data_IF_248827332972
#
_entry.id   IF_248827332972
#
_cell.length_a   1.000
_cell.length_b   1.000
_cell.length_c   1.000
_cell.angle_alpha   90.00
_cell.angle_beta   90.00
_cell.angle_gamma   90.00
#
_symmetry.space_group_name_H-M   'P 1'
#
loop_
_entity.id
_entity.type
_entity.pdbx_description
1 polymer ?
#
# COMPACT_ATOMS: atom_id res chain seq x y z
N UNK A 1 69.02 -40.46 -33.78
CA UNK A 1 67.62 -39.78 -33.51
C UNK A 1 66.57 -40.50 -32.78
N UNK A 2 66.95 -41.97 -32.22
CA UNK A 2 66.54 -42.38 -30.78
C UNK A 2 66.52 -41.99 -29.64
N UNK A 3 67.70 -41.09 -29.35
CA UNK A 3 67.52 -40.29 -28.16
C UNK A 3 67.13 -38.90 -28.19
N UNK A 4 66.86 -38.26 -29.29
CA UNK A 4 66.06 -37.23 -29.46
C UNK A 4 64.65 -37.65 -29.59
N UNK A 5 63.83 -38.49 -30.22
CA UNK A 5 62.32 -39.05 -29.60
C UNK A 5 62.55 -39.36 -28.58
N UNK A 6 62.91 -39.88 -27.80
CA UNK A 6 63.28 -39.93 -25.86
C UNK A 6 62.65 -38.97 -25.74
N UNK A 7 63.75 -37.68 -25.99
CA UNK A 7 63.50 -36.62 -25.12
C UNK A 7 62.25 -35.79 -25.97
N UNK A 8 61.83 -36.16 -26.89
CA UNK A 8 60.79 -35.25 -27.13
C UNK A 8 59.22 -35.83 -26.70
N UNK A 9 59.46 -36.96 -26.46
CA UNK A 9 58.02 -37.88 -26.00
C UNK A 9 58.42 -37.59 -24.26
N UNK A 10 59.27 -37.38 -24.00
CA UNK A 10 59.04 -37.25 -22.41
C UNK A 10 58.96 -35.83 -22.15
N UNK A 11 59.39 -34.47 -22.78
CA UNK A 11 58.82 -33.53 -23.04
C UNK A 11 57.19 -33.00 -22.96
N UNK A 12 57.00 -33.86 -23.88
CA UNK A 12 55.47 -33.90 -24.33
C UNK A 12 54.47 -34.90 -23.35
N UNK A 13 55.10 -35.36 -22.46
CA UNK A 13 54.89 -35.72 -21.01
C UNK A 13 54.44 -35.38 -20.37
N UNK A 14 54.76 -33.93 -19.96
CA UNK A 14 54.94 -32.97 -18.78
C UNK A 14 53.69 -32.39 -19.21
N UNK A 15 52.47 -31.58 -18.19
CA UNK A 15 52.20 -30.46 -18.65
C UNK A 15 51.73 -29.57 -17.08
N UNK A 16 51.53 -28.55 -16.83
CA UNK A 16 51.34 -27.78 -16.19
C UNK A 16 49.96 -27.48 -15.69
N UNK A 17 49.10 -27.72 -14.57
CA UNK A 17 47.78 -27.27 -13.98
C UNK A 17 48.14 -26.23 -13.17
N UNK A 18 47.28 -25.03 -13.62
CA UNK A 18 47.23 -23.68 -13.42
C UNK A 18 46.14 -23.36 -11.94
N UNK A 19 46.61 -22.58 -10.74
CA UNK A 19 45.07 -22.61 -9.67
C UNK A 19 44.21 -22.03 -10.11
N UNK A 20 43.86 -21.54 -11.45
CA UNK A 20 42.90 -20.90 -11.81
C UNK A 20 41.83 -22.08 -12.99
N UNK A 21 42.82 -23.59 -13.14
CA UNK A 21 42.20 -24.61 -14.03
C UNK A 21 42.15 -26.00 -13.42
N UNK A 22 40.96 -26.73 -13.57
CA UNK A 22 41.16 -28.25 -13.00
C UNK A 22 41.55 -28.51 -14.47
N UNK A 23 42.59 -29.84 -13.88
CA UNK A 23 42.76 -30.59 -15.55
C UNK A 23 41.91 -31.96 -15.75
N UNK A 24 41.72 -32.35 -16.42
CA UNK A 24 41.05 -33.63 -16.93
C UNK A 24 41.72 -34.79 -17.81
N UNK A 25 42.69 -35.90 -17.10
CA UNK A 25 43.08 -36.64 -18.02
C UNK A 25 42.35 -37.59 -18.72
N UNK A 26 42.56 -37.80 -20.30
CA UNK A 26 41.39 -38.65 -20.82
C UNK A 26 42.35 -39.23 -21.55
N UNK A 27 42.07 -40.98 -21.88
CA UNK A 27 42.18 -41.87 -22.63
C UNK A 27 41.59 -42.73 -23.57
N UNK A 28 41.34 -42.38 -24.78
CA UNK A 28 40.68 -42.68 -25.82
C UNK A 28 38.51 -42.12 -25.47
N UNK A 29 38.21 -41.17 -24.92
CA UNK A 29 37.31 -40.09 -24.43
C UNK A 29 37.18 -40.63 -22.95
N UNK A 30 37.55 -41.78 -22.28
CA UNK A 30 37.45 -41.82 -20.85
C UNK A 30 37.75 -41.17 -19.85
N UNK A 31 38.03 -40.68 -18.70
CA UNK A 31 38.41 -40.40 -17.80
C UNK A 31 39.08 -40.89 -16.92
N UNK A 32 40.88 -40.93 -16.79
CA UNK A 32 41.42 -41.85 -16.15
C UNK A 32 42.08 -40.89 -14.86
N UNK A 33 42.42 -39.49 -15.26
CA UNK A 33 42.37 -39.13 -13.62
C UNK A 33 42.06 -37.80 -14.03
N UNK A 34 41.50 -37.39 -12.84
CA UNK A 34 41.49 -35.63 -12.40
C UNK A 34 42.65 -35.19 -11.87
N UNK A 35 42.90 -33.91 -12.01
CA UNK A 35 44.39 -32.99 -11.18
C UNK A 35 43.45 -32.05 -11.03
N UNK A 36 42.87 -31.90 -9.74
CA UNK A 36 42.45 -30.61 -9.15
C UNK A 36 43.59 -29.70 -8.43
N UNK A 37 44.70 -30.20 -7.98
CA UNK A 37 45.94 -29.33 -7.43
C UNK A 37 46.62 -29.04 -8.56
N UNK A 38 46.99 -27.23 -8.06
CA UNK A 38 48.21 -27.09 -9.03
C UNK A 38 49.51 -27.63 -9.32
N UNK A 39 49.80 -27.46 -9.87
CA UNK A 39 51.56 -27.90 -10.68
C UNK A 39 51.80 -28.94 -12.01
N UNK A 40 52.63 -29.26 -11.49
CA UNK A 40 52.93 -30.16 -12.44
C UNK A 40 52.47 -31.83 -12.86
N UNK A 41 52.07 -32.27 -13.83
CA UNK A 41 51.93 -33.42 -13.89
C UNK A 41 51.84 -34.07 -15.12
N UNK A 42 52.03 -35.25 -15.34
CA UNK A 42 52.75 -36.35 -16.29
C UNK A 42 51.23 -36.64 -17.06
N UNK A 43 51.19 -37.25 -18.35
CA UNK A 43 50.57 -38.00 -19.19
C UNK A 43 50.66 -38.87 -20.00
N UNK A 44 50.77 -39.98 -20.78
CA UNK A 44 51.15 -40.56 -21.83
C UNK A 44 50.95 -39.78 -22.93
N UNK A 45 51.71 -39.24 -23.49
CA UNK A 45 51.74 -38.64 -25.06
C UNK A 45 51.56 -39.46 -26.09
N UNK A 46 50.77 -39.32 -26.58
CA UNK A 46 49.58 -40.18 -28.72
C UNK A 46 48.08 -40.27 -27.73
N UNK A 47 48.50 -41.23 -26.44
CA UNK A 47 47.45 -42.05 -25.76
C UNK A 47 46.61 -40.99 -24.96
N UNK A 48 46.81 -40.24 -24.11
CA UNK A 48 45.99 -39.25 -23.46
C UNK A 48 45.98 -37.75 -23.31
N UNK A 49 44.72 -37.11 -23.68
CA UNK A 49 44.33 -35.70 -23.98
C UNK A 49 43.87 -35.24 -22.74
N UNK A 50 44.57 -34.01 -22.26
CA UNK A 50 43.97 -33.21 -20.90
C UNK A 50 43.68 -31.82 -21.86
N UNK A 51 41.84 -32.05 -20.54
CA UNK A 51 40.91 -30.50 -20.89
C UNK A 51 41.26 -29.89 -19.75
N UNK A 52 40.94 -29.27 -19.94
CA UNK A 52 41.34 -27.82 -18.95
C UNK A 52 39.78 -27.30 -19.10
N UNK A 53 39.69 -27.20 -17.68
CA UNK A 53 38.14 -26.68 -17.30
C UNK A 53 38.49 -24.98 -16.09
N UNK A 54 37.76 -24.42 -16.12
CA UNK A 54 37.93 -23.25 -14.92
C UNK A 54 37.58 -23.79 -14.00
N UNK A 55 38.40 -23.13 -12.90
CA UNK A 55 37.94 -23.54 -11.77
C UNK A 55 37.39 -22.17 -10.74
N UNK A 56 37.37 -20.88 -11.39
CA UNK A 56 37.03 -19.84 -11.06
C UNK A 56 35.84 -19.52 -10.84
N UNK A 57 34.97 -18.99 -9.91
CA UNK A 57 33.74 -18.42 -10.00
C UNK A 57 33.19 -17.27 -11.11
N UNK A 58 32.16 -17.99 -11.68
CA UNK A 58 31.93 -17.89 -13.52
C UNK A 58 30.20 -17.41 -13.38
N UNK A 59 29.62 -16.35 -13.58
CA UNK A 59 28.61 -15.79 -13.85
C UNK A 59 27.78 -15.24 -15.02
N UNK A 60 26.85 -15.99 -15.05
CA UNK A 60 25.80 -16.45 -16.21
C UNK A 60 24.51 -15.31 -15.65
N UNK A 61 24.14 -14.80 -16.77
CA UNK A 61 23.10 -13.86 -16.90
C UNK A 61 21.92 -14.67 -17.34
N UNK A 62 20.52 -14.79 -16.72
CA UNK A 62 19.43 -15.89 -16.89
C UNK A 62 18.68 -15.17 -18.01
N UNK A 63 18.45 -15.45 -19.17
CA UNK A 63 17.23 -14.76 -20.26
C UNK A 63 16.24 -14.24 -19.60
N UNK A 64 15.39 -13.11 -19.45
CA UNK A 64 14.67 -12.69 -19.07
C UNK A 64 12.90 -13.34 -19.17
N UNK A 65 12.62 -13.77 -18.04
CA UNK A 65 11.35 -14.76 -17.91
C UNK A 65 10.15 -13.94 -17.39
N UNK A 66 9.22 -13.90 -18.13
CA UNK A 66 7.88 -13.62 -17.61
C UNK A 66 7.18 -14.94 -16.38
N UNK A 67 6.56 -14.66 -15.18
CA UNK A 67 6.56 -15.09 -14.57
C UNK A 67 5.07 -14.59 -13.52
N UNK A 68 4.24 -15.16 -13.83
CA UNK A 68 2.68 -15.03 -13.04
C UNK A 68 2.51 -15.56 -11.66
N UNK A 69 2.75 -14.77 -10.54
CA UNK A 69 2.69 -14.78 -8.91
C UNK A 69 1.25 -15.06 -9.00
N UNK A 70 1.42 -15.92 -7.20
CA UNK A 70 -0.38 -15.49 -7.29
C UNK A 70 -1.08 -14.92 -7.20
N UNK A 71 -1.44 -13.44 -7.19
CA UNK A 71 -1.80 -12.29 -7.06
C UNK A 71 -1.98 -12.05 -8.91
N UNK A 72 -1.47 -13.21 -9.87
CA UNK A 72 -2.23 -12.97 -11.28
C UNK A 72 -1.38 -11.93 -12.07
N UNK A 73 -0.59 -10.95 -11.40
CA UNK A 73 0.29 -9.71 -12.04
C UNK A 73 1.53 -10.51 -12.74
N UNK A 74 1.13 -10.48 -14.08
CA UNK A 74 2.46 -10.99 -14.83
C UNK A 74 3.58 -10.18 -14.59
N UNK A 75 4.86 -10.36 -14.68
CA UNK A 75 5.83 -10.15 -14.19
C UNK A 75 7.20 -10.62 -15.20
N UNK A 76 7.97 -9.73 -15.52
CA UNK A 76 9.09 -10.08 -16.52
C UNK A 76 9.95 -9.40 -15.33
N UNK A 77 11.04 -11.09 -15.49
CA UNK A 77 12.31 -10.80 -14.15
C UNK A 77 13.41 -11.32 -14.96
N UNK A 78 14.83 -11.09 -14.55
CA UNK A 78 15.76 -10.66 -15.03
C UNK A 78 16.18 -11.63 -13.70
N UNK A 79 17.25 -12.17 -14.04
CA UNK A 79 18.07 -12.61 -12.95
C UNK A 79 19.98 -12.91 -13.41
N UNK A 80 20.60 -12.93 -12.61
CA UNK A 80 21.92 -13.82 -12.40
C UNK A 80 22.50 -14.68 -11.54
N UNK A 81 23.27 -15.73 -12.11
CA UNK A 81 24.09 -16.62 -10.86
C UNK A 81 25.31 -16.88 -11.29
N UNK A 82 26.01 -17.07 -10.19
CA UNK A 82 26.96 -17.44 -10.04
C UNK A 82 27.55 -18.57 -9.68
N UNK A 83 28.28 -19.65 -10.25
CA UNK A 83 28.65 -20.57 -10.10
C UNK A 83 30.42 -20.99 -10.18
N UNK A 84 30.59 -22.23 -10.25
CA UNK A 84 31.74 -22.77 -10.48
C UNK A 84 31.72 -24.20 -10.71
N UNK A 85 32.91 -24.96 -11.35
CA UNK A 85 32.20 -26.46 -12.18
C UNK A 85 32.74 -26.96 -10.67
N UNK A 86 32.35 -27.80 -9.68
CA UNK A 86 32.61 -28.16 -8.27
C UNK A 86 33.42 -29.98 -8.65
N UNK A 87 32.45 -30.93 -9.67
CA UNK A 87 33.22 -31.92 -10.18
C UNK A 87 33.22 -32.08 -11.91
N UNK A 88 34.55 -32.02 -11.67
CA UNK A 88 34.70 -32.10 -13.24
C UNK A 88 34.63 -33.27 -14.04
N UNK A 89 34.25 -34.05 -13.12
CA UNK A 89 33.83 -35.53 -13.72
C UNK A 89 32.86 -35.80 -14.41
N UNK A 90 31.39 -35.66 -13.24
CA UNK A 90 30.19 -35.72 -13.11
C UNK A 90 30.07 -34.28 -14.69
N UNK A 91 30.80 -33.17 -14.42
CA UNK A 91 30.53 -32.00 -15.39
C UNK A 91 30.26 -32.86 -17.08
N UNK A 92 31.28 -33.42 -16.93
CA UNK A 92 31.88 -34.15 -18.28
C UNK A 92 30.46 -35.35 -18.95
N UNK A 93 30.56 -35.82 -17.66
CA UNK A 93 29.85 -37.00 -17.81
C UNK A 93 28.34 -36.40 -18.63
N UNK A 94 27.69 -35.40 -17.36
CA UNK A 94 26.27 -34.98 -17.83
C UNK A 94 25.98 -33.77 -18.74
N UNK A 95 27.49 -32.90 -19.33
CA UNK A 95 27.15 -31.94 -19.71
C UNK A 95 28.05 -31.90 -21.02
N UNK A 96 28.97 -32.93 -21.01
CA UNK A 96 29.40 -33.16 -22.43
C UNK A 96 30.97 -32.56 -22.25
N UNK A 97 30.88 -32.07 -23.76
CA UNK A 97 32.38 -31.11 -24.55
C UNK A 97 32.29 -30.78 -24.40
N UNK A 98 31.11 -29.38 -24.19
CA UNK A 98 30.83 -28.09 -24.69
C UNK A 98 31.40 -27.14 -23.85
N UNK A 99 31.93 -27.58 -22.81
CA UNK A 99 32.90 -26.55 -21.94
C UNK A 99 32.19 -25.49 -21.18
N UNK A 100 32.22 -24.37 -21.11
CA UNK A 100 31.60 -23.32 -20.09
C UNK A 100 30.49 -23.04 -20.85
N UNK A 101 29.99 -22.85 -21.91
CA UNK A 101 29.23 -22.69 -23.03
C UNK A 101 28.14 -23.74 -22.61
N UNK A 102 28.27 -24.99 -22.24
CA UNK A 102 27.53 -25.75 -22.29
C UNK A 102 26.75 -25.63 -20.66
N UNK A 103 27.87 -25.75 -19.94
CA UNK A 103 27.14 -24.98 -18.59
C UNK A 103 25.92 -24.16 -18.56
N UNK A 104 26.76 -23.23 -18.78
CA UNK A 104 25.56 -22.06 -18.90
C UNK A 104 24.37 -22.27 -19.86
N UNK A 105 24.60 -22.63 -20.77
CA UNK A 105 23.36 -23.56 -21.48
C UNK A 105 22.29 -24.57 -20.27
N UNK A 106 23.04 -24.88 -19.64
CA UNK A 106 22.09 -26.47 -18.72
C UNK A 106 21.54 -25.41 -17.18
N UNK A 107 22.29 -24.37 -16.85
CA UNK A 107 22.36 -23.81 -15.53
C UNK A 107 21.47 -22.95 -16.17
N UNK A 108 21.00 -22.39 -17.43
CA UNK A 108 20.29 -21.53 -17.71
C UNK A 108 18.50 -22.07 -17.55
N UNK A 109 18.25 -22.97 -18.50
CA UNK A 109 17.54 -23.49 -17.87
C UNK A 109 16.87 -24.22 -16.83
N UNK A 110 17.89 -24.23 -16.22
CA UNK A 110 17.93 -25.39 -14.66
C UNK A 110 17.06 -23.93 -13.61
N UNK A 111 17.68 -23.05 -13.73
CA UNK A 111 17.77 -21.64 -13.08
C UNK A 111 15.88 -21.35 -13.63
N UNK A 112 15.71 -21.22 -15.05
CA UNK A 112 14.63 -20.75 -15.31
C UNK A 112 13.26 -21.33 -14.75
N UNK A 113 13.58 -22.66 -14.69
CA UNK A 113 12.82 -23.83 -13.88
C UNK A 113 12.93 -23.37 -12.30
N UNK A 114 13.57 -23.20 -11.53
CA UNK A 114 13.44 -23.19 -10.29
C UNK A 114 12.93 -21.64 -10.12
N UNK A 115 13.47 -20.43 -10.39
CA UNK A 115 12.51 -19.30 -10.31
C UNK A 115 11.22 -19.04 -11.14
N UNK A 116 10.81 -19.85 -11.93
CA UNK A 116 9.08 -20.10 -11.87
C UNK A 116 8.62 -21.15 -11.13
N UNK A 117 9.21 -21.96 -10.54
CA UNK A 117 8.60 -22.80 -9.54
C UNK A 117 8.22 -21.91 -8.67
N UNK A 118 9.46 -21.31 -7.88
CA UNK A 118 9.60 -20.54 -6.71
C UNK A 118 8.93 -19.66 -6.83
N UNK A 119 8.65 -18.18 -7.67
CA UNK A 119 8.20 -17.04 -7.90
C UNK A 119 6.47 -17.28 -8.35
N UNK A 120 6.32 -18.08 -9.10
CA UNK A 120 5.24 -18.21 -9.41
C UNK A 120 4.34 -18.89 -7.32
N UNK A 121 4.63 -19.37 -6.97
CA UNK A 121 3.69 -19.20 -5.42
C UNK A 121 3.76 -18.43 -4.37
N UNK A 122 4.50 -17.19 -4.96
CA UNK A 122 4.76 -16.19 -4.10
C UNK A 122 3.66 -14.91 -4.65
N UNK A 123 3.31 -13.78 -3.96
CA UNK A 123 2.49 -12.54 -4.05
C UNK A 123 3.73 -11.58 -5.13
N UNK A 124 3.05 -10.52 -5.86
CA UNK A 124 4.16 -9.67 -6.43
C UNK A 124 4.86 -8.90 -5.57
N UNK A 125 3.97 -8.94 -4.16
CA UNK A 125 4.51 -7.59 -3.46
C UNK A 125 5.66 -8.55 -2.47
N UNK A 126 5.70 -9.71 -2.14
CA UNK A 126 6.63 -10.61 -1.87
C UNK A 126 7.92 -10.08 -2.70
N UNK A 127 8.05 -10.42 -4.28
CA UNK A 127 8.83 -10.50 -4.82
C UNK A 127 10.04 -8.59 -4.99
N UNK A 128 8.50 -7.70 -4.51
CA UNK A 128 9.34 -6.78 -4.92
C UNK A 128 9.49 -5.65 -3.16
N UNK A 129 9.51 -6.77 -2.36
CA UNK A 129 10.01 -6.16 -1.09
C UNK A 129 11.21 -6.90 -0.35
N UNK A 130 11.52 -6.01 0.56
CA UNK A 130 12.47 -6.49 1.12
C UNK A 130 12.72 -7.93 1.76
N UNK A 131 11.61 -8.52 1.90
CA UNK A 131 11.56 -9.90 2.16
C UNK A 131 12.20 -10.42 1.26
N UNK A 132 12.79 -10.34 -0.31
CA UNK A 132 12.87 -11.24 -1.46
C UNK A 132 14.34 -12.18 -1.46
N UNK A 133 15.07 -10.89 -0.08
CA UNK A 133 16.20 -11.88 -0.04
C UNK A 133 16.14 -13.79 0.90
N UNK A 134 15.02 -13.77 1.32
CA UNK A 134 14.37 -15.06 1.82
C UNK A 134 14.02 -15.49 0.73
N UNK A 135 13.73 -15.53 -0.47
CA UNK A 135 13.52 -15.89 -1.49
C UNK A 135 14.30 -16.38 -2.72
N UNK A 136 15.27 -15.37 -2.37
CA UNK A 136 16.68 -15.75 -3.16
C UNK A 136 17.45 -16.79 -2.56
N UNK A 137 17.57 -16.96 -1.57
CA UNK A 137 17.94 -18.46 -0.41
C UNK A 137 17.27 -19.47 -0.85
N UNK A 138 15.72 -19.20 -1.12
CA UNK A 138 14.94 -20.80 -1.18
C UNK A 138 15.38 -21.29 -2.82
N UNK A 139 15.71 -20.09 -3.98
CA UNK A 139 16.06 -20.14 -5.54
C UNK A 139 17.26 -21.07 -5.58
N UNK A 140 18.19 -20.05 -4.34
CA UNK A 140 19.71 -21.05 -4.42
C UNK A 140 19.60 -22.06 -3.96
N UNK A 141 19.23 -22.66 -2.70
CA UNK A 141 19.44 -24.16 -2.28
C UNK A 141 18.19 -25.02 -2.85
N UNK A 142 17.11 -24.69 -3.86
CA UNK A 142 16.20 -25.33 -5.13
C UNK A 142 17.85 -25.37 -6.08
N UNK A 143 18.08 -24.87 -6.37
CA UNK A 143 19.14 -24.69 -7.74
C UNK A 143 20.19 -25.03 -7.37
N UNK A 144 21.01 -25.49 -6.08
CA UNK A 144 22.32 -25.76 -5.58
C UNK A 144 22.03 -26.93 -6.06
N UNK A 145 21.29 -27.53 -5.52
CA UNK A 145 21.12 -29.37 -5.28
C UNK A 145 20.63 -30.07 -6.58
N UNK A 146 20.34 -29.14 -7.76
CA UNK A 146 19.79 -29.81 -8.90
C UNK A 146 21.59 -29.27 -9.93
N UNK A 147 22.26 -28.61 -9.21
CA UNK A 147 23.26 -27.99 -10.03
C UNK A 147 24.51 -29.34 -9.60
N UNK A 148 24.42 -29.72 -8.37
CA UNK A 148 25.40 -30.60 -8.30
C UNK A 148 25.28 -31.88 -9.10
N UNK A 149 23.98 -32.13 -9.39
CA UNK A 149 23.47 -33.56 -9.94
C UNK A 149 24.46 -33.55 -11.32
N UNK A 150 24.84 -31.88 -11.30
CA UNK A 150 25.88 -31.87 -13.05
C UNK A 150 26.96 -31.55 -12.78
N UNK A 151 27.48 -31.48 -11.67
CA UNK A 151 28.61 -31.23 -11.46
C UNK A 151 28.85 -29.31 -11.18
N UNK A 152 27.89 -28.59 -11.55
CA UNK A 152 28.10 -27.52 -11.27
C UNK A 152 28.01 -27.15 -9.25
N UNK A 153 28.10 -26.19 -9.00
CA UNK A 153 27.80 -25.51 -7.31
C UNK A 153 27.78 -23.99 -7.58
N UNK A 154 26.33 -23.47 -7.13
CA UNK A 154 25.72 -22.42 -7.40
C UNK A 154 26.13 -21.78 -5.91
N UNK A 155 26.76 -20.79 -6.10
CA UNK A 155 27.68 -19.84 -5.31
C UNK A 155 26.23 -18.90 -4.72
N UNK A 156 26.11 -17.94 -5.88
CA UNK A 156 24.69 -17.08 -5.29
C UNK A 156 23.88 -16.94 -6.33
N UNK A 157 23.05 -16.36 -6.16
CA UNK A 157 21.50 -15.86 -7.34
C UNK A 157 20.91 -15.10 -6.57
N UNK A 158 20.91 -13.88 -7.82
CA UNK A 158 20.12 -12.56 -7.81
C UNK A 158 19.12 -12.30 -8.35
N UNK A 159 18.50 -11.48 -8.28
CA UNK A 159 17.70 -10.68 -8.84
C UNK A 159 18.45 -9.56 -9.41
N UNK A 160 18.04 -9.11 -10.47
CA UNK A 160 18.63 -7.81 -11.41
C UNK A 160 17.72 -6.61 -11.92
N UNK A 161 16.35 -7.64 -11.91
CA UNK A 161 15.59 -6.10 -12.47
C UNK A 161 13.76 -6.96 -12.23
N UNK A 162 12.84 -6.57 -11.68
CA UNK A 162 11.63 -7.32 -11.91
C UNK A 162 10.57 -5.85 -12.45
N UNK A 163 10.39 -6.25 -13.67
CA UNK A 163 9.49 -4.99 -14.27
C UNK A 163 7.98 -5.58 -14.71
N UNK A 164 7.58 -4.62 -14.84
CA UNK A 164 5.79 -5.42 -15.53
C UNK A 164 6.21 -5.62 -17.35
N UNK A 165 5.54 -6.73 -17.94
CA UNK A 165 5.61 -6.70 -19.28
C UNK A 165 4.69 -5.53 -20.15
N UNK A 166 6.01 -4.92 -20.96
CA UNK A 166 5.44 -3.76 -21.81
C UNK A 166 4.29 -3.66 -21.94
N UNK A 167 3.76 -4.82 -22.78
CA UNK A 167 2.46 -4.90 -23.46
C UNK A 167 1.36 -4.19 -22.61
N UNK A 168 1.19 -4.71 -21.44
CA UNK A 168 0.40 -4.62 -20.49
C UNK A 168 0.82 -3.00 -19.84
N UNK A 169 2.17 -2.51 -19.66
CA UNK A 169 1.94 -1.31 -18.91
C UNK A 169 0.67 -0.18 -18.90
N UNK A 170 0.64 -0.03 -19.92
CA UNK A 170 -0.55 1.19 -19.32
C UNK A 170 -1.47 1.15 -19.03
N UNK A 171 -2.21 -0.20 -19.49
CA UNK A 171 -3.37 -1.09 -18.98
C UNK A 171 -3.39 -1.43 -17.79
N UNK A 172 -1.96 -1.73 -17.13
CA UNK A 172 -1.97 -1.76 -15.66
C UNK A 172 -2.07 -0.49 -14.55
N UNK A 173 -1.71 0.63 -15.48
CA UNK A 173 -1.37 1.75 -14.54
C UNK A 173 -2.19 2.65 -14.82
N UNK A 174 -3.34 2.41 -15.71
CA UNK A 174 -5.11 2.61 -16.10
C UNK A 174 -5.64 2.14 -14.76
N UNK A 175 -5.76 1.06 -14.46
CA UNK A 175 -6.53 0.13 -13.40
C UNK A 175 -5.91 0.63 -12.31
N UNK A 176 -4.93 0.34 -12.13
CA UNK A 176 -4.22 1.08 -10.69
C UNK A 176 -4.94 2.28 -10.42
N UNK A 177 -4.72 3.51 -11.07
CA UNK A 177 -5.13 4.84 -10.91
C UNK A 177 -6.44 4.82 -10.64
N UNK A 178 -7.51 3.98 -11.33
CA UNK A 178 -8.87 3.85 -11.48
C UNK A 178 -9.48 2.83 -9.67
N UNK A 179 -8.31 2.14 -9.42
CA UNK A 179 -8.04 1.50 -8.06
C UNK A 179 -8.32 2.62 -6.86
N UNK A 180 -7.15 3.12 -7.17
CA UNK A 180 -6.27 4.80 -6.15
C UNK A 180 -7.71 5.87 -6.43
N UNK A 181 -8.33 6.40 -7.37
CA UNK A 181 -8.84 6.99 -7.68
C UNK A 181 -10.66 6.39 -6.53
N UNK A 182 -11.02 4.68 -6.74
CA UNK A 182 -11.98 4.66 -6.18
C UNK A 182 -11.94 4.56 -4.57
N UNK A 183 -10.64 4.14 -4.20
CA UNK A 183 -10.04 4.73 -3.07
C UNK A 183 -10.35 5.94 -2.20
N UNK A 184 -9.94 6.95 -3.15
CA UNK A 184 -9.94 8.45 -2.50
C UNK A 184 -11.16 8.69 -2.43
N UNK A 185 -11.98 8.23 -3.54
CA UNK A 185 -13.31 9.08 -3.64
C UNK A 185 -14.25 8.41 -1.83
N UNK A 186 -13.55 6.91 -2.22
CA UNK A 186 -14.90 6.17 -0.68
C UNK A 186 -14.28 6.73 0.73
N UNK A 187 -12.62 7.40 0.79
CA UNK A 187 -12.68 7.92 2.07
C UNK A 187 -13.00 9.09 1.71
N UNK A 188 -13.26 10.04 0.83
CA UNK A 188 -14.05 11.25 0.94
C UNK A 188 -15.06 10.96 0.99
N UNK A 189 -16.16 10.44 0.66
CA UNK A 189 -17.22 9.82 1.00
C UNK A 189 -17.36 9.54 2.64
N UNK A 190 -16.95 8.74 3.00
CA UNK A 190 -16.88 8.13 4.41
C UNK A 190 -16.69 9.80 5.52
N UNK A 191 -15.48 10.27 4.92
CA UNK A 191 -15.47 11.59 5.47
C UNK A 191 -16.36 12.69 5.61
N UNK A 192 -17.03 12.56 4.24
CA UNK A 192 -18.39 13.61 4.31
C UNK A 192 -19.59 12.95 5.12
N UNK A 193 -19.79 11.78 5.02
CA UNK A 193 -20.68 10.81 6.18
C UNK A 193 -20.29 11.33 7.35
N UNK A 194 -19.70 11.26 7.90
CA UNK A 194 -19.26 11.70 9.40
C UNK A 194 -19.29 12.87 9.47
N UNK A 195 -18.90 13.88 8.71
CA UNK A 195 -19.11 15.25 8.88
C UNK A 195 -20.74 15.85 9.01
N UNK A 196 -21.40 14.92 8.08
CA UNK A 196 -22.44 14.99 7.95
C UNK A 196 -23.83 14.94 9.10
N UNK A 197 -22.94 13.44 10.03
CA UNK A 197 -23.66 13.19 11.09
C UNK A 197 -22.95 14.04 12.17
N UNK A 198 -22.14 14.63 12.55
CA UNK A 198 -21.21 15.31 13.17
C UNK A 198 -22.31 16.77 13.30
N UNK A 199 -22.64 17.58 12.01
CA UNK A 199 -23.16 18.50 11.61
C UNK A 199 -24.33 18.45 12.28
N UNK A 200 -25.22 17.55 11.52
CA UNK A 200 -26.54 17.60 12.30
C UNK A 200 -27.02 16.82 13.85
N UNK A 201 -26.35 16.41 14.33
CA UNK A 201 -26.00 16.05 15.89
C UNK A 201 -26.19 17.47 16.38
N UNK A 202 -25.35 18.17 16.18
CA UNK A 202 -24.78 19.53 16.46
C UNK A 202 -26.09 20.18 16.24
N UNK A 203 -26.78 20.43 15.11
CA UNK A 203 -27.77 20.93 15.02
C UNK A 203 -28.67 20.59 15.76
N UNK A 204 -29.28 19.33 15.59
CA UNK A 204 -30.49 18.64 16.86
C UNK A 204 -29.78 19.33 18.08
N UNK A 205 -29.13 19.32 18.78
CA UNK A 205 -29.05 19.67 20.19
C UNK A 205 -28.63 21.07 20.12
N UNK A 206 -28.64 22.06 19.47
CA UNK A 206 -28.97 23.30 19.10
C UNK A 206 -29.96 23.32 19.24
N UNK A 207 -30.97 22.92 18.55
CA UNK A 207 -32.54 22.99 18.42
C UNK A 207 -32.65 22.35 19.94
N UNK A 208 -32.85 21.47 20.54
CA UNK A 208 -32.97 21.07 21.62
C UNK A 208 -32.93 22.17 23.13
N UNK A 209 -31.47 22.86 22.75
CA UNK A 209 -31.21 23.67 24.00
C UNK A 209 -31.95 24.99 23.59
N UNK A 210 -32.53 25.44 22.35
CA UNK A 210 -33.03 27.11 21.99
C UNK A 210 -34.46 26.50 22.29
N UNK A 211 -34.99 25.64 22.28
CA UNK A 211 -36.30 24.97 22.26
C UNK A 211 -36.60 24.82 24.10
N UNK A 212 -35.79 24.56 24.21
CA UNK A 212 -35.77 23.91 26.02
C UNK A 212 -35.51 25.51 26.83
N UNK A 213 -34.85 26.25 26.71
CA UNK A 213 -34.71 28.02 27.15
C UNK A 213 -35.76 28.88 26.85
N UNK A 214 -36.41 28.64 25.56
CA UNK A 214 -37.94 28.98 24.89
C UNK A 214 -38.80 28.52 25.85
N UNK A 215 -38.84 27.75 26.42
CA UNK A 215 -40.17 26.73 26.75
C UNK A 215 -39.70 27.56 28.63
N UNK A 216 -38.66 27.25 28.82
CA UNK A 216 -38.30 27.87 30.10
C UNK A 216 -38.91 29.19 30.35
N UNK A 217 -38.32 29.88 29.69
CA UNK A 217 -39.12 31.92 29.52
C UNK A 217 -39.76 32.07 29.55
N UNK A 218 -40.71 31.23 28.57
CA UNK A 218 -41.91 31.16 28.82
C UNK A 218 -42.88 31.09 29.60
N UNK A 219 -42.34 29.70 30.20
CA UNK A 219 -43.07 29.15 31.87
C UNK A 219 -42.76 30.03 32.64
N UNK A 220 -41.80 31.59 32.99
CA UNK A 220 -40.98 32.54 33.84
C UNK A 220 -42.15 33.62 33.46
N UNK A 221 -41.97 33.80 32.18
CA UNK A 221 -42.92 35.10 32.05
C UNK A 221 -44.59 34.57 32.16
N UNK A 222 -44.86 33.18 32.00
CA UNK A 222 -46.60 33.02 32.40
C UNK A 222 -46.66 33.20 33.92
N UNK A 223 -45.55 32.63 34.96
CA UNK A 223 -46.15 32.64 35.99
C UNK A 223 -45.68 34.78 36.28
N UNK A 224 -44.88 35.22 36.25
CA UNK A 224 -45.22 36.99 36.13
C UNK A 224 -45.82 37.77 35.60
N UNK A 225 -46.59 36.98 34.46
CA UNK A 225 -47.64 38.06 34.45
C UNK A 225 -49.06 36.88 35.39
N UNK A 226 -48.99 36.18 35.87
CA UNK A 226 -50.04 35.34 36.75
C UNK A 226 -50.39 36.24 38.18
N UNK A 227 -48.78 36.43 38.36
CA UNK A 227 -48.61 37.20 39.68
C UNK A 227 -48.97 38.42 39.14
N UNK A 228 -48.20 38.86 38.08
CA UNK A 228 -48.68 40.34 38.37
C UNK A 228 -50.20 40.57 37.79
N UNK A 229 -51.28 39.95 37.16
CA UNK A 229 -52.54 39.96 37.27
C UNK A 229 -52.90 39.86 38.57
N UNK A 230 -52.60 38.74 39.34
CA UNK A 230 -53.07 38.42 40.81
C UNK A 230 -53.08 39.44 41.49
N UNK A 231 -51.66 40.80 41.91
CA UNK A 231 -51.49 41.32 42.31
C UNK A 231 -52.56 42.69 41.97
N UNK A 232 -52.44 43.08 40.20
CA UNK A 232 -53.62 44.21 40.49
C UNK A 232 -55.15 43.69 40.81
N UNK A 233 -55.31 42.20 40.53
CA UNK A 233 -56.78 42.12 41.47
C UNK A 233 -57.45 41.82 42.14
N UNK A 234 -56.33 42.25 43.26
CA UNK A 234 -56.09 41.90 44.90
C UNK A 234 -56.11 44.23 45.06
N UNK A 235 -55.41 44.34 44.39
CA UNK A 235 -55.16 45.89 44.65
C UNK A 235 -56.51 46.99 44.01
N UNK A 236 -56.80 46.23 42.86
CA UNK A 236 -58.06 47.00 41.91
C UNK A 236 -58.80 46.58 42.45
N UNK A 237 -59.43 45.62 43.20
CA UNK A 237 -60.71 44.89 43.42
C UNK A 237 -60.82 45.59 44.94
N UNK A 238 -60.48 46.13 45.48
CA UNK A 238 -60.81 46.88 46.98
C UNK A 238 -61.44 48.14 46.08
N UNK A 239 -61.45 48.93 45.28
CA UNK A 239 -62.19 49.92 44.47
C UNK A 239 -62.19 49.82 43.11
N UNK A 240 -63.69 49.08 42.89
CA UNK A 240 -63.80 48.63 41.38
C UNK A 240 -63.91 50.50 40.39
N UNK A 241 -64.57 51.13 41.35
CA UNK A 241 -65.16 52.79 40.66
C UNK A 241 -63.67 53.22 40.68
N UNK A 242 -63.15 53.28 41.46
CA UNK A 242 -61.81 54.05 41.04
C UNK A 242 -60.66 53.11 40.47
N UNK A 243 -60.63 52.19 40.32
CA UNK A 243 -59.74 51.87 38.97
C UNK A 243 -60.36 51.79 37.53
N UNK A 244 -61.68 52.08 37.63
CA UNK A 244 -62.39 51.75 35.94
C UNK A 244 -62.11 53.50 35.48
N UNK A 245 -62.28 54.45 36.66
CA UNK A 245 -61.77 55.65 36.34
C UNK A 245 -59.88 56.04 36.17
N UNK A 246 -58.89 55.26 37.13
CA UNK A 246 -57.61 55.65 36.30
C UNK A 246 -57.24 54.75 35.26
N UNK A 247 -58.17 53.35 35.17
CA UNK A 247 -57.94 52.72 33.99
C UNK A 247 -58.26 53.56 32.43
N UNK A 248 -59.28 54.45 32.68
CA UNK A 248 -59.92 55.19 31.70
C UNK A 248 -58.77 56.49 31.10
N UNK A 249 -58.25 56.85 32.40
CA UNK A 249 -57.61 57.83 32.25
C UNK A 249 -56.42 57.68 31.62
N UNK A 250 -55.84 56.32 31.77
CA UNK A 250 -54.18 55.51 31.35
C UNK A 250 -54.54 55.44 30.37
N UNK A 251 -56.11 54.90 29.28
CA UNK A 251 -55.91 54.74 27.82
C UNK A 251 -56.11 55.66 27.31
N UNK A 252 -56.79 57.04 27.92
CA UNK A 252 -56.92 58.38 26.85
C UNK A 252 -55.44 58.89 27.03
N UNK A 253 -54.64 58.99 27.92
CA UNK A 253 -53.01 59.12 27.81
C UNK A 253 -52.47 58.31 26.62
N UNK A 254 -52.44 57.21 26.91
CA UNK A 254 -51.94 56.28 25.48
C UNK A 254 -52.47 56.27 24.13
N UNK A 255 -53.84 56.24 24.28
CA UNK A 255 -54.45 56.42 22.43
C UNK A 255 -54.03 58.36 22.12
N UNK A 256 -53.63 58.95 22.84
CA UNK A 256 -53.87 60.33 22.44
C UNK A 256 -52.22 60.59 21.92
N UNK A 257 -51.34 59.77 23.26
CA UNK A 257 -50.01 60.71 22.67
C UNK A 257 -49.68 60.55 21.27
N UNK A 258 -50.17 59.37 20.06
CA UNK A 258 -49.57 59.42 18.70
C UNK A 258 -50.04 61.03 18.28
N UNK A 259 -48.68 61.25 17.71
CA UNK A 259 -48.70 62.65 16.70
C UNK A 259 -49.55 62.95 15.50
N UNK A 260 -49.90 61.41 14.85
CA UNK A 260 -50.33 60.97 13.76
C UNK A 260 -51.49 59.97 14.03
N UNK A 261 -52.31 59.85 15.00
CA UNK A 261 -53.73 59.37 15.21
C UNK A 261 -54.51 60.00 15.15
N UNK A 262 -55.65 60.34 14.23
CA UNK A 262 -56.93 60.33 13.93
C UNK A 262 -57.82 59.64 14.45
N UNK A 263 -58.13 59.94 15.77
CA UNK A 263 -59.68 59.21 16.43
C UNK A 263 -60.92 60.03 16.02
N UNK A 264 -61.73 59.11 15.73
CA UNK A 264 -63.19 59.24 15.20
C UNK A 264 -64.06 58.65 16.06
N UNK A 265 -64.50 59.24 17.16
CA UNK A 265 -65.34 58.60 18.22
C UNK A 265 -66.73 58.97 18.07
N UNK A 266 -67.70 58.21 18.52
CA UNK A 266 -69.04 59.15 18.52
C UNK A 266 -69.09 59.60 20.10
N UNK A 267 -69.75 61.17 20.10
CA UNK A 267 -69.93 61.72 21.08
C UNK A 267 -70.75 61.44 22.37
N UNK A 268 -71.42 60.09 22.46
CA UNK A 268 -71.66 59.16 23.20
C UNK A 268 -71.68 57.62 23.86
N UNK A 269 -70.18 57.60 22.92
CA UNK A 269 -69.23 56.42 23.61
C UNK A 269 -69.20 56.07 24.70
N UNK A 270 -69.15 55.32 25.32
CA UNK A 270 -68.72 55.13 27.10
C UNK A 270 -67.35 55.49 26.70
N UNK A 271 -66.30 55.89 26.03
CA UNK A 271 -65.25 56.07 26.65
C UNK A 271 -65.24 57.63 26.80
N UNK A 272 -66.15 58.49 26.62
CA UNK A 272 -66.05 59.88 27.34
C UNK A 272 -67.17 59.36 28.57
N UNK A 273 -67.67 58.94 28.90
CA UNK A 273 -68.23 59.04 30.28
C UNK A 273 -67.75 59.97 31.28
N UNK A 274 -66.22 59.24 31.82
CA UNK A 274 -65.69 60.19 32.95
C UNK A 274 -65.33 61.68 32.52
N UNK A 275 -65.62 62.03 30.89
CA UNK A 275 -65.50 63.54 30.39
C UNK A 275 -66.67 64.08 30.10
N UNK A 276 -67.90 63.29 30.65
CA UNK A 276 -68.84 64.27 30.52
C UNK A 276 -69.67 64.18 31.82
N UNK A 277 -69.86 63.69 32.78
CA UNK A 277 -70.24 63.62 34.21
C UNK A 277 -69.53 64.67 34.83
N UNK A 278 -70.10 65.80 35.18
CA UNK A 278 -69.25 66.73 36.31
C UNK A 278 -69.68 66.31 37.44
N UNK A 279 -69.64 65.13 37.65
CA UNK A 279 -70.08 64.94 39.57
C UNK A 279 -69.06 65.18 40.29
N UNK A 280 -68.56 66.53 40.53
CA UNK A 280 -67.68 66.77 41.80
C UNK A 280 -68.36 67.06 42.73
N UNK A 281 -69.92 66.74 43.08
CA UNK A 281 -70.42 67.37 44.20
C UNK A 281 -71.53 65.73 44.51
N UNK A 282 -71.01 65.06 45.34
CA UNK A 282 -71.46 64.10 46.46
C UNK A 282 -69.98 63.98 47.71
#
# INVERSE_FOLDING_TARGET
VALIAIVVVVMSSIFIVDERNKALVLQFGRVVAVKEDPGLAFKLPLIQEVVYYDDRILSIDVDPIEVTPSDDRRLVVDAFARFRIADVNRFRERVGTGGVLAAERSLDRLMRDELRGILGKVSSNEILSSDRAVLMQQILAGARVKALEIGLDIVDVRLKRTDLPRQNLDATFARMRAEREREAADEVARGNEAAQRVRAQADRTQVEIVSEATREAEIIRGEADATRNAIFAEAFGADPEFFDFYRSLNAYRTALQGSNSTMVMAPDSEFFNYLKTDNLNK
#
